data_IF_097285358474
#
_entry.id   IF_097285358474
#
_cell.length_a   1.000
_cell.length_b   1.000
_cell.length_c   1.000
_cell.angle_alpha   90.00
_cell.angle_beta   90.00
_cell.angle_gamma   90.00
#
_symmetry.space_group_name_H-M   'P 1'
#
loop_
_entity.id
_entity.type
_entity.pdbx_description
1 polymer ?
#
# COMPACT_ATOMS: atom_id res chain seq x y z
N UNK A 1 -9.67 0.44 8.71
CA UNK A 1 -9.50 1.83 8.06
C UNK A 1 -8.99 1.54 6.70
N UNK A 2 -9.64 2.29 5.73
CA UNK A 2 -8.78 2.30 4.20
C UNK A 2 -9.25 4.24 3.91
N UNK A 3 -7.85 4.92 3.59
CA UNK A 3 -7.72 6.23 3.26
C UNK A 3 -7.35 5.74 1.45
N UNK A 4 -8.19 7.02 0.57
CA UNK A 4 -7.45 6.99 -0.64
C UNK A 4 -7.49 8.11 -1.15
N UNK A 5 -6.05 8.71 -1.29
CA UNK A 5 -5.88 10.08 -2.03
C UNK A 5 -4.62 10.44 -3.18
N UNK A 6 -5.23 11.56 -3.48
CA UNK A 6 -4.32 12.43 -4.54
C UNK A 6 -3.01 13.01 -4.41
N UNK A 7 -2.03 12.50 -5.47
CA UNK A 7 -0.35 13.27 -4.62
C UNK A 7 -0.83 14.40 -6.30
N UNK A 8 -0.08 15.28 -5.92
CA UNK A 8 0.48 16.59 -7.03
C UNK A 8 0.69 16.32 -8.05
N UNK A 9 1.16 15.00 -8.73
CA UNK A 9 1.02 14.61 -9.78
C UNK A 9 -0.20 13.89 -10.71
N UNK A 10 -0.84 13.89 -9.40
CA UNK A 10 -2.42 13.02 -10.16
C UNK A 10 -2.57 11.76 -9.64
N UNK A 11 -1.47 11.14 -9.09
CA UNK A 11 -1.19 9.88 -8.85
C UNK A 11 -2.62 8.99 -7.56
N UNK A 12 -3.00 8.09 -7.36
CA UNK A 12 -3.35 8.20 -6.07
C UNK A 12 -2.83 7.07 -5.16
N UNK A 13 -2.91 7.34 -3.99
CA UNK A 13 -2.32 6.48 -2.91
C UNK A 13 -3.27 5.87 -2.04
N UNK A 14 -2.83 4.52 -1.46
CA UNK A 14 -4.03 3.64 -0.69
C UNK A 14 -3.46 3.29 0.71
N UNK A 15 -4.33 3.79 1.63
CA UNK A 15 -3.44 2.96 3.24
C UNK A 15 -4.99 2.59 3.50
N UNK A 16 -4.21 1.65 4.17
CA UNK A 16 -4.76 0.69 4.64
C UNK A 16 -4.76 -0.16 6.16
N UNK A 17 -5.55 -0.02 6.61
CA UNK A 17 -5.10 -1.03 8.53
C UNK A 17 -6.17 -1.88 8.19
N UNK A 18 -5.64 -3.02 7.85
CA UNK A 18 -6.54 -4.72 8.32
C UNK A 18 -7.62 -4.54 9.90
N UNK A 19 -8.25 -5.26 9.46
CA UNK A 19 -8.76 -5.73 10.94
C UNK A 19 -8.32 -6.31 11.91
N UNK A 20 -8.89 -6.41 13.19
CA UNK A 20 -8.18 -6.79 14.18
C UNK A 20 -6.56 -6.13 14.72
N UNK A 21 -6.22 -5.09 14.01
CA UNK A 21 -4.67 -4.54 14.43
C UNK A 21 -4.82 -3.22 14.25
N UNK A 22 -3.83 -2.67 14.83
CA UNK A 22 -3.73 -1.51 14.97
C UNK A 22 -2.30 -1.09 14.65
N UNK A 23 -1.30 -1.94 14.88
CA UNK A 23 -0.10 -2.23 14.48
C UNK A 23 0.72 -1.89 13.27
N UNK A 24 -0.55 -2.73 12.18
CA UNK A 24 -0.03 -3.21 11.20
C UNK A 24 -0.82 -1.78 10.09
N UNK A 25 -0.13 -0.93 8.98
CA UNK A 25 -0.50 -0.31 7.65
C UNK A 25 0.06 -0.29 6.80
N UNK A 26 -0.71 -0.34 6.30
CA UNK A 26 0.27 -0.86 4.64
C UNK A 26 -0.44 0.01 3.82
N UNK A 27 0.40 0.42 2.91
CA UNK A 27 0.13 1.53 2.08
C UNK A 27 1.26 1.68 0.46
N UNK A 28 0.58 2.48 -0.78
CA UNK A 28 1.46 2.59 -1.86
C UNK A 28 1.90 3.76 -0.87
N UNK A 29 3.54 4.06 -1.93
CA UNK A 29 4.22 5.28 -1.76
C UNK A 29 3.65 6.45 -2.33
N UNK A 30 3.34 7.72 -1.69
CA UNK A 30 3.12 8.57 -2.08
C UNK A 30 3.44 9.36 -2.98
N UNK A 31 4.81 9.36 -3.76
CA UNK A 31 5.22 10.33 -4.31
C UNK A 31 6.18 9.33 -5.11
N UNK A 32 6.86 9.55 -6.52
CA UNK A 32 7.53 8.68 -7.36
C UNK A 32 8.67 8.73 -6.59
N UNK A 33 9.71 9.41 -6.22
CA UNK A 33 10.51 9.46 -5.33
C UNK A 33 11.19 8.72 -4.19
N UNK A 34 10.45 8.31 -3.67
CA UNK A 34 9.69 6.94 -2.39
C UNK A 34 9.44 6.18 -3.10
N UNK A 35 8.54 5.89 -4.51
CA UNK A 35 8.04 4.50 -4.92
C UNK A 35 9.55 3.70 -4.92
N UNK A 36 10.57 4.89 -5.56
CA UNK A 36 12.03 4.02 -5.60
C UNK A 36 11.71 2.92 -7.06
N UNK A 37 11.08 2.91 -8.04
CA UNK A 37 10.91 2.26 -9.40
C UNK A 37 10.36 0.75 -8.64
N UNK A 38 9.21 1.21 -7.31
CA UNK A 38 8.25 -0.16 -7.39
C UNK A 38 7.08 -0.19 -8.24
N UNK A 39 6.86 1.09 -8.78
CA UNK A 39 5.66 1.44 -9.34
C UNK A 39 4.12 0.70 -8.52
N UNK A 40 4.27 2.10 -7.41
CA UNK A 40 3.38 1.48 -6.33
C UNK A 40 1.82 2.37 -6.48
N UNK A 41 1.99 3.76 -7.57
CA UNK A 41 1.82 4.67 -7.55
C UNK A 41 0.29 4.22 -8.27
N UNK A 42 -1.01 4.37 -8.21
CA UNK A 42 -1.94 3.97 -8.67
C UNK A 42 -2.24 5.13 -9.82
N UNK A 43 -2.62 4.85 -11.06
CA UNK A 43 -2.94 5.58 -12.29
C UNK A 43 -4.06 6.18 -11.63
N UNK A 44 -5.25 7.76 -11.91
CA UNK A 44 -6.30 8.69 -11.72
C UNK A 44 -6.78 7.47 -12.77
N UNK A 45 -8.58 7.52 -12.53
CA UNK A 45 -9.08 7.12 -13.29
C UNK A 45 -9.34 5.45 -13.82
N UNK A 46 -8.30 4.65 -13.11
CA UNK A 46 -7.47 3.16 -13.77
C UNK A 46 -8.67 2.24 -13.26
N UNK A 47 -9.30 1.26 -13.62
CA UNK A 47 -10.16 0.21 -12.89
C UNK A 47 -9.39 -0.10 -11.53
N UNK A 48 -8.18 0.31 -11.33
CA UNK A 48 -7.82 -0.36 -9.78
C UNK A 48 -8.88 0.92 -8.53
N UNK A 49 -8.37 2.23 -9.59
CA UNK A 49 -8.53 3.15 -8.56
C UNK A 49 -9.97 3.47 -8.22
N UNK A 50 -10.84 3.35 -9.36
CA UNK A 50 -12.37 2.84 -9.54
C UNK A 50 -12.53 2.16 -7.66
N UNK A 51 -12.10 0.44 -8.42
CA UNK A 51 -12.28 -0.44 -7.17
C UNK A 51 -12.26 0.26 -5.49
N UNK A 52 -10.65 0.82 -5.71
CA UNK A 52 -10.59 1.06 -4.40
C UNK A 52 -11.45 2.54 -3.88
N UNK A 53 -11.79 3.00 -4.39
CA UNK A 53 -12.96 4.41 -4.45
C UNK A 53 -14.22 3.52 -3.14
N UNK A 54 -14.23 2.27 -4.17
CA UNK A 54 -15.93 2.07 -3.84
C UNK A 54 -15.50 0.45 -2.48
N UNK A 55 -14.31 0.97 -2.21
CA UNK A 55 -14.00 -0.51 -1.23
C UNK A 55 -14.54 0.31 -0.04
N UNK A 56 -15.16 -0.74 1.31
CA UNK A 56 -15.35 -0.97 2.47
C UNK A 56 -14.62 -1.77 3.58
N UNK A 57 -14.86 -1.37 4.65
CA UNK A 57 -13.77 -1.92 6.03
C UNK A 57 -15.26 -3.46 6.07
N UNK A 58 -13.97 -4.32 6.23
CA UNK A 58 -14.32 -5.84 5.93
C UNK A 58 -14.08 -6.63 4.02
N UNK A 59 -14.00 -6.03 3.51
CA UNK A 59 -13.62 -5.78 2.37
C UNK A 59 -11.84 -6.81 2.03
N UNK A 60 -12.08 -7.95 1.61
CA UNK A 60 -10.95 -8.76 0.99
C UNK A 60 -9.88 -7.97 0.66
N UNK A 61 -8.79 -7.53 0.88
CA UNK A 61 -7.84 -7.44 -0.05
C UNK A 61 -6.43 -8.27 0.02
N UNK A 62 -6.06 -8.03 -1.17
CA UNK A 62 -4.61 -9.05 -2.05
C UNK A 62 -3.66 -8.15 -2.34
N UNK A 63 -2.57 -7.97 -1.61
CA UNK A 63 -1.18 -7.05 -1.75
C UNK A 63 -0.31 -7.88 -1.96
N UNK A 64 0.98 -7.17 -2.58
CA UNK A 64 2.61 -7.99 -2.77
C UNK A 64 3.45 -6.59 -2.75
N UNK A 65 4.41 -6.86 -1.93
CA UNK A 65 5.57 -5.83 -1.65
C UNK A 65 6.56 -6.14 -1.68
N UNK A 66 7.68 -5.44 -1.02
CA UNK A 66 8.71 -5.65 -0.27
C UNK A 66 9.04 -4.85 1.11
N UNK A 67 9.65 -5.81 1.64
CA UNK A 67 10.22 -5.28 3.23
C UNK A 67 11.61 -4.33 3.23
N UNK A 68 11.49 -3.36 2.91
CA UNK A 68 12.84 -2.52 3.34
C UNK A 68 13.68 -3.02 4.45
N UNK A 69 14.90 -3.94 4.16
CA UNK A 69 15.83 -4.58 5.38
C UNK A 69 16.42 -3.17 6.25
N UNK A 70 15.99 -3.47 7.32
CA UNK A 70 16.65 -2.53 8.37
C UNK A 70 17.40 -3.31 9.08
N UNK A 71 18.34 -2.63 10.34
CA UNK A 71 19.17 -3.51 11.15
C UNK A 71 18.46 -3.93 12.17
N UNK A 72 17.39 -3.28 12.61
CA UNK A 72 16.43 -3.25 13.25
C UNK A 72 15.75 -4.93 13.34
N UNK A 73 15.55 -5.06 11.90
CA UNK A 73 14.75 -6.41 10.84
C UNK A 73 15.16 -7.37 12.20
N UNK A 74 14.65 -7.92 13.00
CA UNK A 74 14.84 -9.78 13.29
C UNK A 74 14.17 -10.67 12.27
N UNK A 75 14.43 -10.42 11.35
CA UNK A 75 14.25 -11.09 9.89
C UNK A 75 15.39 -12.36 10.10
N UNK A 76 14.78 -13.80 10.97
CA UNK A 76 15.54 -15.43 10.19
C UNK A 76 15.38 -15.44 9.10
N UNK A 77 16.71 -15.49 8.22
CA UNK A 77 16.35 -16.34 6.70
C UNK A 77 15.99 -17.88 6.87
N UNK A 78 14.60 -18.03 6.65
CA UNK A 78 14.49 -19.37 6.41
C UNK A 78 15.00 -19.65 5.64
N UNK A 79 15.51 -20.66 5.28
CA UNK A 79 16.61 -21.77 4.47
C UNK A 79 15.30 -22.91 4.36
N UNK A 80 15.03 -23.33 3.33
CA UNK A 80 14.37 -24.34 2.05
C UNK A 80 15.43 -25.17 2.55
#
# INVERSE_FOLDING_TARGET
MASLDTNAAGNAFITIRPEGTKFITIGTWHNAVQDGGTNSLIPFASDLYTRLAEMRVGDRVIFRGRFAASDEDHLAAQRN
#
